data_IF_633406391335
#
_entry.id   IF_633406391335
#
_cell.length_a   1.000
_cell.length_b   1.000
_cell.length_c   1.000
_cell.angle_alpha   90.00
_cell.angle_beta   90.00
_cell.angle_gamma   90.00
#
_symmetry.space_group_name_H-M   'P 1'
#
loop_
_entity.id
_entity.type
_entity.pdbx_description
1 polymer ?
#
# COMPACT_ATOMS: atom_id res chain seq x y z
N UNK A 1 1.19 -26.32 60.13
CA UNK A 1 1.98 -25.39 59.30
C UNK A 1 2.35 -25.75 58.03
N UNK A 2 1.25 -25.11 56.92
CA UNK A 2 1.99 -25.07 55.76
C UNK A 2 1.35 -23.04 55.02
N UNK A 3 2.18 -22.48 55.17
CA UNK A 3 1.93 -21.26 54.69
C UNK A 3 1.47 -21.23 53.45
N UNK A 4 0.30 -20.49 53.09
CA UNK A 4 -0.02 -20.13 51.48
C UNK A 4 0.69 -18.88 51.56
N UNK A 5 1.26 -18.77 50.82
CA UNK A 5 1.81 -17.24 50.17
C UNK A 5 0.91 -16.71 49.09
N UNK A 6 -0.08 -15.70 49.25
CA UNK A 6 -1.15 -15.23 48.58
C UNK A 6 0.40 -13.96 47.69
N UNK A 7 0.42 -14.01 46.89
CA UNK A 7 1.67 -12.77 45.98
C UNK A 7 0.40 -11.65 45.65
N UNK A 8 0.33 -10.93 45.75
CA UNK A 8 -1.13 -9.41 45.03
C UNK A 8 0.48 -9.22 44.18
N UNK A 9 0.65 -8.89 42.96
CA UNK A 9 1.57 -8.25 42.44
C UNK A 9 0.52 -6.85 41.95
N UNK A 10 0.72 -5.76 42.34
CA UNK A 10 0.35 -4.14 42.43
C UNK A 10 1.47 -3.69 41.05
N UNK A 11 0.02 -3.57 40.12
CA UNK A 11 0.84 -2.84 38.79
C UNK A 11 0.47 -1.20 39.16
N UNK A 12 0.92 -0.95 39.64
CA UNK A 12 1.14 0.76 39.55
C UNK A 12 0.70 1.54 37.87
N UNK A 13 -0.61 1.63 37.78
CA UNK A 13 -0.57 2.43 36.49
C UNK A 13 -0.71 3.88 36.74
N UNK A 14 0.17 4.27 36.81
CA UNK A 14 0.69 5.93 36.43
C UNK A 14 -0.19 6.54 35.33
N UNK A 15 -1.68 7.21 35.70
CA UNK A 15 -2.33 7.52 34.51
C UNK A 15 -1.91 9.21 35.06
N UNK A 16 -1.01 9.92 34.07
CA UNK A 16 -1.23 11.17 34.20
C UNK A 16 -2.54 11.67 33.80
N UNK A 17 -3.14 12.12 34.64
CA UNK A 17 -4.60 13.44 34.36
C UNK A 17 -3.50 14.70 34.21
N UNK A 18 -4.17 15.36 32.80
CA UNK A 18 -3.73 16.57 32.94
C UNK A 18 -5.04 17.51 33.39
N UNK A 19 -4.67 17.81 34.69
CA UNK A 19 -5.33 18.95 35.33
C UNK A 19 -5.21 20.14 34.56
N UNK A 20 -6.35 20.91 34.10
CA UNK A 20 -5.87 22.08 33.74
C UNK A 20 -5.33 22.88 34.65
N UNK A 21 -4.35 23.60 34.42
CA UNK A 21 -4.27 24.47 34.99
C UNK A 21 -4.81 25.93 34.43
N UNK A 22 -6.00 26.26 35.69
CA UNK A 22 -6.43 27.41 35.30
C UNK A 22 -5.42 28.79 35.85
N UNK A 23 -4.42 29.11 35.20
CA UNK A 23 -3.93 30.33 35.61
C UNK A 23 -4.96 31.90 35.91
N UNK A 24 -5.36 31.92 36.94
CA UNK A 24 -5.84 33.43 37.56
C UNK A 24 -5.26 34.37 37.24
N UNK A 25 -5.07 34.84 36.07
CA UNK A 25 -4.33 36.13 36.39
C UNK A 25 -5.03 37.58 36.80
N UNK A 26 -4.12 37.87 37.89
CA UNK A 26 -4.54 39.29 38.53
C UNK A 26 -4.22 40.14 37.34
N UNK A 27 -5.38 40.98 36.94
CA UNK A 27 -5.18 42.50 36.10
C UNK A 27 -4.60 43.52 36.80
N UNK A 28 -3.01 43.27 36.80
CA UNK A 28 -1.69 44.03 36.87
C UNK A 28 -2.30 45.43 35.97
N UNK A 29 -2.24 46.70 36.47
CA UNK A 29 -2.07 47.67 35.74
C UNK A 29 -0.97 48.00 34.82
N UNK A 30 -1.28 48.85 33.75
CA UNK A 30 -0.97 49.66 32.24
C UNK A 30 -0.50 48.25 31.24
N UNK A 31 -1.29 48.63 30.10
CA UNK A 31 -1.35 48.13 28.78
C UNK A 31 0.18 48.70 28.21
N UNK A 32 1.25 47.95 28.41
CA UNK A 32 2.02 48.16 27.22
C UNK A 32 1.43 47.60 26.13
N UNK A 33 0.57 48.11 25.13
CA UNK A 33 0.28 47.72 24.07
C UNK A 33 1.92 47.59 22.86
N UNK A 34 2.40 46.61 23.08
CA UNK A 34 3.17 46.03 22.33
C UNK A 34 2.54 45.93 20.68
N UNK A 35 2.97 46.81 19.80
CA UNK A 35 2.04 46.55 18.81
C UNK A 35 2.34 45.26 17.74
N UNK A 36 1.77 44.61 17.99
CA UNK A 36 2.10 43.23 17.08
C UNK A 36 1.35 43.84 15.72
N UNK A 37 2.99 44.15 14.99
CA UNK A 37 2.42 43.74 13.51
C UNK A 37 1.73 42.75 13.05
N UNK A 38 0.28 42.80 12.66
CA UNK A 38 0.07 41.64 11.73
C UNK A 38 0.72 41.85 10.52
N UNK A 39 1.64 41.14 10.38
CA UNK A 39 2.69 40.23 9.43
C UNK A 39 1.08 39.02 9.35
N UNK A 40 0.58 39.70 8.37
CA UNK A 40 -0.34 38.20 7.30
C UNK A 40 1.24 37.65 6.98
N UNK A 41 1.30 36.49 7.15
CA UNK A 41 1.73 35.99 6.86
C UNK A 41 0.77 35.27 5.82
N UNK A 42 1.10 35.75 4.39
CA UNK A 42 0.69 34.87 3.04
C UNK A 42 1.34 33.57 3.08
N UNK A 43 0.63 32.65 4.51
CA UNK A 43 1.23 31.30 3.57
C UNK A 43 0.14 31.23 2.00
N UNK A 44 1.31 31.57 0.84
CA UNK A 44 0.74 30.72 -0.28
C UNK A 44 0.61 29.36 -0.11
N UNK A 45 -0.34 28.82 0.44
CA UNK A 45 -1.24 27.39 0.10
C UNK A 45 -0.27 26.85 -1.03
N UNK A 46 0.48 26.37 -0.81
CA UNK A 46 1.24 25.32 -2.07
C UNK A 46 0.32 24.23 -2.29
N UNK A 47 0.02 24.20 -3.78
CA UNK A 47 -1.21 23.35 -4.08
C UNK A 47 -0.31 22.33 -4.66
N UNK A 48 -1.48 21.13 -4.15
CA UNK A 48 -0.50 19.57 -3.95
C UNK A 48 -0.37 18.95 -5.40
N UNK A 49 0.43 18.30 -5.51
CA UNK A 49 0.61 17.75 -7.30
C UNK A 49 0.17 16.40 -7.38
N UNK A 50 -0.78 16.22 -8.15
CA UNK A 50 -1.38 15.29 -8.80
C UNK A 50 -0.96 14.50 -9.72
N UNK A 51 -0.57 12.88 -10.09
CA UNK A 51 -0.45 12.09 -11.39
C UNK A 51 -1.90 11.43 -11.96
N UNK A 52 -2.55 11.52 -11.06
CA UNK A 52 -3.56 10.21 -11.21
C UNK A 52 -4.12 10.63 -12.41
N UNK A 53 -4.94 12.05 -11.74
CA UNK A 53 -5.78 12.62 -13.25
C UNK A 53 -5.72 12.70 -14.54
N UNK A 54 -4.19 12.70 -14.81
CA UNK A 54 -3.60 13.05 -15.95
C UNK A 54 -2.67 12.05 -16.91
N UNK A 55 -2.20 11.78 -15.84
CA UNK A 55 -0.95 10.67 -16.17
C UNK A 55 0.52 11.61 -15.99
N UNK A 56 0.73 13.00 -16.14
CA UNK A 56 1.39 13.70 -16.05
C UNK A 56 1.26 14.86 -14.51
N UNK A 57 2.05 15.03 -13.79
CA UNK A 57 2.43 15.74 -12.69
C UNK A 57 1.59 16.81 -13.01
N UNK A 58 0.51 17.60 -12.07
CA UNK A 58 -0.59 18.64 -12.60
C UNK A 58 -0.93 19.37 -11.04
N UNK A 59 -0.84 20.25 -10.42
CA UNK A 59 -1.57 21.08 -9.60
C UNK A 59 -2.71 20.12 -9.55
N UNK A 60 -3.26 19.87 -8.03
CA UNK A 60 -4.67 19.19 -7.83
C UNK A 60 -5.93 20.38 -7.93
N UNK A 61 -5.55 21.57 -8.01
CA UNK A 61 -6.63 22.56 -8.35
C UNK A 61 -6.89 22.57 -10.07
N UNK A 62 -6.21 22.01 -10.91
CA UNK A 62 -6.16 21.91 -12.18
C UNK A 62 -6.41 20.82 -12.55
N UNK A 63 -6.28 19.84 -11.92
CA UNK A 63 -6.72 18.40 -12.30
C UNK A 63 -8.32 18.76 -12.75
N UNK A 64 -8.64 17.87 -14.24
CA UNK A 64 -9.47 17.56 -14.89
C UNK A 64 -10.45 16.24 -14.05
N UNK A 65 -10.50 15.85 -13.15
CA UNK A 65 -10.85 15.09 -12.05
C UNK A 65 -10.50 14.95 -11.18
N UNK A 66 -11.53 14.93 -10.13
CA UNK A 66 -11.47 15.28 -7.89
C UNK A 66 -10.19 13.87 -8.10
N UNK A 67 -9.04 14.30 -7.46
CA UNK A 67 -8.26 13.05 -6.64
C UNK A 67 -8.37 13.93 -5.61
N UNK A 68 -8.44 12.63 -4.43
CA UNK A 68 -8.03 12.73 -2.81
C UNK A 68 -6.68 12.36 -2.54
N UNK A 69 -6.16 12.88 -1.60
CA UNK A 69 -4.63 12.67 -1.55
C UNK A 69 -4.93 12.66 -0.20
N UNK A 70 -4.13 11.19 0.11
CA UNK A 70 -3.69 10.85 1.77
C UNK A 70 -2.07 11.06 1.99
N UNK A 71 -1.54 11.35 2.75
CA UNK A 71 -0.48 11.83 3.18
C UNK A 71 -0.44 10.82 4.40
N UNK A 72 0.79 10.03 3.95
CA UNK A 72 1.91 9.03 5.26
C UNK A 72 0.87 9.37 6.67
N UNK A 73 1.26 10.82 6.97
CA UNK A 73 0.94 11.79 8.42
C UNK A 73 -0.52 11.17 8.79
N UNK A 74 -1.08 10.94 7.34
CA UNK A 74 -3.27 10.69 7.73
C UNK A 74 -3.16 9.41 8.76
N UNK A 75 -2.22 8.23 7.73
CA UNK A 75 -2.89 6.30 7.63
C UNK A 75 -1.64 6.66 9.24
N UNK A 76 -0.68 7.27 9.76
CA UNK A 76 -0.34 7.22 10.92
C UNK A 76 -1.46 7.64 12.12
N UNK A 77 -1.95 8.42 11.80
CA UNK A 77 -2.73 8.74 12.84
C UNK A 77 -3.74 7.60 13.44
N UNK A 78 -4.02 6.62 12.44
CA UNK A 78 -4.74 5.28 12.96
C UNK A 78 -3.72 4.39 12.29
N UNK A 79 -2.75 3.60 12.93
CA UNK A 79 -1.80 2.78 12.47
C UNK A 79 -2.94 1.16 12.03
N UNK A 80 -2.18 0.50 10.77
CA UNK A 80 -2.77 -0.47 10.21
C UNK A 80 -1.61 -1.38 10.01
N UNK A 81 -1.46 -3.01 9.87
CA UNK A 81 -0.87 -3.63 9.38
C UNK A 81 -0.45 -3.99 7.95
N UNK A 82 -1.49 -2.99 7.13
CA UNK A 82 -1.52 -3.11 5.64
C UNK A 82 -1.87 -2.14 5.06
N UNK A 83 -2.07 -1.61 3.88
CA UNK A 83 -2.12 -0.27 3.00
C UNK A 83 -3.82 -1.13 2.73
N UNK A 84 -4.12 -2.48 2.47
CA UNK A 84 -5.44 -2.76 2.45
C UNK A 84 -6.17 -2.56 3.55
N UNK A 85 -5.57 -2.92 4.92
CA UNK A 85 -6.71 -1.69 6.18
C UNK A 85 -6.42 -0.69 5.78
N UNK A 86 -5.32 0.22 5.73
CA UNK A 86 -5.39 1.67 5.84
C UNK A 86 -6.03 2.36 4.78
N UNK A 87 -6.62 1.97 3.77
CA UNK A 87 -7.37 2.40 2.37
C UNK A 87 -9.05 2.90 3.29
N UNK A 88 -9.87 1.83 4.40
CA UNK A 88 -10.68 1.72 4.75
C UNK A 88 -10.70 2.82 5.46
N UNK A 89 -9.97 4.35 5.85
CA UNK A 89 -10.28 5.56 6.07
C UNK A 89 -10.62 6.13 4.93
N UNK A 90 -10.30 5.99 3.80
CA UNK A 90 -10.64 7.05 2.89
C UNK A 90 -12.23 6.44 2.29
N UNK A 91 -12.75 7.75 2.49
CA UNK A 91 -14.53 7.69 2.45
C UNK A 91 -14.87 7.01 1.13
N UNK A 92 -15.93 5.98 0.46
CA UNK A 92 -16.23 5.63 -0.42
C UNK A 92 -15.31 4.47 -0.82
N UNK A 93 -14.19 4.26 0.12
CA UNK A 93 -13.22 2.66 -0.30
C UNK A 93 -13.70 2.06 0.65
N UNK A 94 -13.72 0.80 0.19
CA UNK A 94 -14.26 -0.29 1.36
C UNK A 94 -13.54 -1.71 1.19
N UNK A 95 -12.21 -2.04 1.97
CA UNK A 95 -11.44 -2.84 1.72
C UNK A 95 -12.85 -4.56 2.47
N UNK A 96 -13.28 -5.35 1.11
CA UNK A 96 -13.96 -6.42 1.38
C UNK A 96 -13.44 -7.85 1.27
N UNK A 97 -13.85 -8.27 2.06
CA UNK A 97 -13.34 -9.53 2.17
C UNK A 97 -14.07 -10.87 1.63
N UNK A 98 -13.46 -11.31 0.66
CA UNK A 98 -13.89 -12.39 -0.18
C UNK A 98 -14.02 -13.76 0.67
N UNK A 99 -13.34 -13.69 1.52
CA UNK A 99 -13.33 -15.78 1.87
C UNK A 99 -12.34 -14.86 3.38
N UNK A 100 -13.71 -15.62 4.24
CA UNK A 100 -13.38 -15.53 5.73
C UNK A 100 -12.02 -16.62 6.48
N UNK A 101 -12.46 -17.74 5.92
CA UNK A 101 -11.69 -18.45 6.01
C UNK A 101 -10.40 -18.25 5.84
N UNK A 102 -9.84 -17.94 4.17
CA UNK A 102 -8.39 -17.35 4.14
C UNK A 102 -8.02 -15.57 4.60
N UNK A 103 -8.95 -14.98 4.66
CA UNK A 103 -9.37 -13.80 4.82
C UNK A 103 -8.24 -12.81 3.59
N UNK A 104 -8.67 -12.93 2.74
CA UNK A 104 -8.86 -12.76 1.25
C UNK A 104 -9.52 -11.89 0.96
N UNK A 105 -9.22 -10.59 -0.20
CA UNK A 105 -9.83 -9.34 -0.38
C UNK A 105 -9.34 -8.82 -1.06
N UNK A 106 -10.18 -8.22 -1.84
CA UNK A 106 -10.50 -6.43 -2.61
C UNK A 106 -11.00 -5.36 -2.19
N UNK A 107 -10.70 -4.34 -3.57
CA UNK A 107 -10.86 -3.27 -2.84
C UNK A 107 -12.87 -2.57 -3.43
N UNK A 108 -13.34 -2.54 -3.13
CA UNK A 108 -14.73 -1.75 -3.59
C UNK A 108 -14.82 0.04 -3.64
N UNK A 109 -14.61 0.55 -5.07
CA UNK A 109 -14.93 1.93 -4.79
C UNK A 109 -16.41 2.45 -5.11
N UNK A 110 -17.42 2.59 -4.35
CA UNK A 110 -18.62 3.50 -4.82
C UNK A 110 -19.77 2.73 -5.04
N UNK A 111 -19.34 1.52 -4.20
CA UNK A 111 -20.19 0.02 -4.66
C UNK A 111 -19.18 -1.03 -5.94
N UNK A 112 -18.66 -0.42 -6.70
CA UNK A 112 -18.19 -1.25 -7.47
C UNK A 112 -17.04 -1.97 -6.83
N UNK A 113 -17.17 -3.48 -7.65
CA UNK A 113 -16.23 -4.76 -7.39
C UNK A 113 -14.85 -4.17 -7.69
N UNK A 114 -14.01 -5.24 -6.90
CA UNK A 114 -12.41 -5.53 -6.81
C UNK A 114 -11.94 -5.18 -8.09
N UNK A 115 -12.61 -6.26 -9.36
CA UNK A 115 -12.24 -6.39 -10.84
C UNK A 115 -12.18 -4.76 -11.15
N UNK A 116 -13.10 -3.99 -11.09
CA UNK A 116 -13.34 -2.58 -11.68
C UNK A 116 -12.18 -1.80 -10.70
N UNK A 117 -11.50 -1.88 -9.80
CA UNK A 117 -10.96 -0.90 -8.87
C UNK A 117 -9.03 -0.96 -9.54
N UNK A 118 -8.36 0.18 -9.88
CA UNK A 118 -7.41 -0.31 -10.89
C UNK A 118 -6.46 0.57 -9.16
N UNK A 119 -5.47 -0.46 -8.92
CA UNK A 119 -4.43 -0.23 -7.88
C UNK A 119 -2.91 0.29 -8.19
N UNK A 120 -2.29 0.79 -8.43
CA UNK A 120 -0.83 1.76 -8.66
C UNK A 120 -0.12 1.63 -7.78
N UNK A 121 1.34 1.49 -8.49
CA UNK A 121 2.41 2.27 -7.41
C UNK A 121 3.32 2.50 -8.43
N UNK A 122 3.70 3.83 -7.92
CA UNK A 122 4.07 5.15 -8.56
C UNK A 122 3.53 5.56 -9.97
N UNK A 123 1.67 4.95 -10.29
CA UNK A 123 1.74 5.38 -11.52
C UNK A 123 1.76 3.81 -12.37
N UNK A 124 2.41 2.89 -11.77
CA UNK A 124 2.06 1.43 -12.92
C UNK A 124 1.09 0.87 -12.42
N UNK A 125 1.28 -0.33 -13.14
CA UNK A 125 0.08 -1.46 -12.91
C UNK A 125 0.52 -2.21 -12.35
N UNK A 126 0.99 -2.15 -10.96
CA UNK A 126 1.39 -3.82 -10.43
C UNK A 126 0.62 -4.71 -9.72
N UNK A 127 -0.93 -4.15 -9.54
CA UNK A 127 -1.83 -5.09 -8.69
C UNK A 127 -2.76 -5.26 -10.02
N UNK A 128 -3.21 -6.38 -10.19
CA UNK A 128 -4.14 -6.92 -11.34
C UNK A 128 -4.44 -8.53 -11.29
N UNK A 129 -5.64 -8.19 -11.62
CA UNK A 129 -6.24 -9.85 -12.10
C UNK A 129 -5.95 -10.82 -10.75
N UNK A 130 -5.16 -12.02 -11.07
CA UNK A 130 -4.81 -12.83 -10.02
C UNK A 130 -4.67 -12.46 -8.43
N UNK A 131 -3.85 -11.29 -8.86
CA UNK A 131 -2.89 -10.55 -7.62
C UNK A 131 -3.88 -9.51 -7.00
N UNK A 132 -4.57 -9.82 -7.07
CA UNK A 132 -5.38 -8.63 -6.79
C UNK A 132 -5.71 -8.57 -5.53
N UNK A 133 -6.17 -8.94 -5.02
CA UNK A 133 -6.73 -9.74 -3.68
C UNK A 133 -5.52 -10.32 -2.45
N UNK A 134 -4.02 -10.01 -2.63
CA UNK A 134 -3.07 -9.84 -2.35
C UNK A 134 -2.20 -8.73 -1.77
N UNK A 135 -2.21 -8.27 -3.42
CA UNK A 135 -1.24 -6.97 -4.05
C UNK A 135 -0.90 -5.74 -2.60
N UNK A 136 -2.14 -5.42 -1.82
CA UNK A 136 -1.77 -4.31 -0.86
C UNK A 136 -1.67 -5.15 0.07
N UNK A 137 -1.12 -6.46 0.47
CA UNK A 137 -0.31 -6.47 1.57
C UNK A 137 1.14 -6.87 1.27
N UNK A 138 1.79 -6.03 2.40
CA UNK A 138 3.02 -6.20 2.58
C UNK A 138 3.56 -5.05 2.05
N UNK A 139 3.08 -4.14 1.21
CA UNK A 139 3.76 -2.83 1.28
C UNK A 139 4.10 -2.12 2.89
N UNK A 140 5.27 -1.76 3.53
CA UNK A 140 5.60 -1.16 4.66
C UNK A 140 4.36 0.69 4.03
N UNK A 141 4.22 0.58 5.21
CA UNK A 141 3.24 2.43 5.51
C UNK A 141 4.60 3.18 5.11
N UNK A 142 5.89 2.75 6.03
CA UNK A 142 6.74 3.63 5.91
C UNK A 142 6.98 3.96 4.46
N UNK A 143 7.62 3.35 3.56
CA UNK A 143 7.59 3.53 1.98
C UNK A 143 6.38 4.54 1.04
N UNK A 144 5.38 4.72 1.62
CA UNK A 144 4.31 5.50 1.04
C UNK A 144 4.87 7.10 1.47
N UNK A 145 4.56 7.47 0.16
CA UNK A 145 4.41 9.47 0.49
C UNK A 145 3.04 9.65 0.92
N UNK A 146 2.29 9.27 -0.17
CA UNK A 146 0.92 9.93 -0.02
C UNK A 146 0.12 8.57 -1.04
N UNK A 147 -1.24 8.55 -0.82
CA UNK A 147 -2.10 7.44 -1.42
C UNK A 147 -3.24 8.76 -1.86
N UNK A 148 -3.08 8.51 -3.81
CA UNK A 148 -4.15 9.08 -4.80
C UNK A 148 -5.14 8.50 -4.72
N UNK A 149 -6.38 9.17 -5.22
CA UNK A 149 -7.53 8.33 -4.87
C UNK A 149 -8.70 9.05 -5.76
N UNK A 150 -8.92 8.41 -7.32
CA UNK A 150 -9.80 8.82 -8.19
C UNK A 150 -11.10 8.04 -7.98
N UNK A 151 -12.28 8.32 -7.51
CA UNK A 151 -13.51 8.01 -7.63
C UNK A 151 -14.40 8.47 -8.92
N UNK A 152 -14.74 6.40 -9.25
CA UNK A 152 -15.33 7.14 -10.80
C UNK A 152 -14.20 6.75 -11.89
N UNK A 153 -15.01 6.60 -12.85
CA UNK A 153 -14.76 6.06 -14.48
C UNK A 153 -13.11 6.92 -14.73
N UNK A 154 -12.36 5.94 -14.84
CA UNK A 154 -10.76 6.39 -15.60
C UNK A 154 -10.66 5.17 -16.30
N UNK A 155 -11.39 4.69 -17.08
CA UNK A 155 -10.95 3.84 -18.30
C UNK A 155 -10.67 4.54 -19.27
N UNK A 156 -10.73 5.67 -19.45
CA UNK A 156 -9.90 6.49 -20.42
C UNK A 156 -8.47 6.64 -20.08
N UNK A 157 -7.88 6.67 -19.52
CA UNK A 157 -6.36 6.42 -19.09
C UNK A 157 -5.47 5.43 -18.65
N UNK A 158 -6.47 4.62 -18.33
CA UNK A 158 -6.12 3.19 -17.31
C UNK A 158 -6.65 1.71 -18.05
N UNK A 159 -7.42 2.18 -18.63
CA UNK A 159 -8.51 0.92 -19.52
C UNK A 159 -9.29 0.33 -18.52
N UNK A 160 -9.74 -0.63 -18.90
CA UNK A 160 -11.42 -1.36 -18.30
C UNK A 160 -11.36 -1.60 -16.75
N UNK A 161 -10.12 -2.14 -16.40
CA UNK A 161 -9.72 -2.40 -14.99
C UNK A 161 -10.36 -1.04 -13.95
N UNK A 162 -9.68 0.50 -14.20
CA UNK A 162 -10.37 1.63 -13.87
C UNK A 162 -11.55 2.27 -13.64
N UNK A 163 -12.99 1.28 -13.88
CA UNK A 163 -14.19 1.71 -13.61
C UNK A 163 -14.36 2.19 -12.77
N UNK A 164 -14.66 1.39 -11.84
CA UNK A 164 -14.62 2.38 -10.54
C UNK A 164 -14.23 3.03 -10.21
N UNK A 165 -12.46 3.06 -10.18
CA UNK A 165 -12.07 4.25 -9.65
C UNK A 165 -10.45 3.62 -9.78
N UNK A 166 -9.34 4.47 -9.20
CA UNK A 166 -7.86 4.39 -9.51
C UNK A 166 -7.54 4.55 -8.28
N UNK A 167 -6.58 3.66 -7.30
CA UNK A 167 -5.79 3.64 -6.15
C UNK A 167 -3.99 4.26 -6.65
N UNK A 168 -3.42 4.64 -6.39
CA UNK A 168 -2.40 5.21 -7.12
C UNK A 168 -0.90 5.00 -5.45
N UNK A 169 -0.25 4.41 -5.49
CA UNK A 169 0.35 4.27 -4.31
C UNK A 169 1.46 5.19 -4.37
N UNK A 170 1.78 6.40 -3.86
CA UNK A 170 3.16 6.84 -4.55
C UNK A 170 4.12 6.81 -3.48
N UNK A 171 5.36 6.13 -3.83
CA UNK A 171 6.58 5.73 -2.82
C UNK A 171 7.04 7.09 -3.07
N UNK A 172 7.94 7.18 -1.39
CA UNK A 172 9.08 8.11 -1.21
C UNK A 172 10.23 7.80 -2.28
N UNK A 173 10.92 9.36 -2.32
CA UNK A 173 12.14 9.57 -3.18
C UNK A 173 13.19 9.03 -2.38
N UNK A 174 13.94 8.22 -3.03
CA UNK A 174 15.40 7.77 -2.09
C UNK A 174 16.22 9.14 -2.12
N UNK A 175 16.25 9.95 -3.15
CA UNK A 175 16.62 11.20 -2.47
C UNK A 175 16.49 11.90 -1.30
N UNK A 176 15.09 12.00 -0.96
CA UNK A 176 14.61 13.37 0.07
C UNK A 176 14.14 11.75 1.26
N UNK A 177 14.23 10.41 0.94
CA UNK A 177 13.63 9.85 2.04
C UNK A 177 14.50 9.74 3.49
N UNK A 178 13.62 9.50 4.95
CA UNK A 178 14.73 9.59 6.01
C UNK A 178 16.13 8.22 5.82
N UNK A 179 16.83 8.43 6.68
CA UNK A 179 18.00 7.83 6.53
C UNK A 179 17.33 6.62 7.23
N UNK A 180 16.50 6.39 7.98
CA UNK A 180 16.28 5.06 8.99
C UNK A 180 14.75 5.33 8.91
N UNK A 181 13.97 4.57 8.92
CA UNK A 181 12.24 4.34 9.79
C UNK A 181 12.13 3.29 9.83
N UNK A 182 11.46 2.74 11.33
CA UNK A 182 11.23 1.71 12.23
C UNK A 182 9.64 1.76 12.55
N UNK A 183 8.96 0.72 11.77
CA UNK A 183 7.59 0.87 12.53
C UNK A 183 7.50 -0.57 13.14
N UNK A 184 6.76 -0.27 14.04
CA UNK A 184 6.62 -1.63 14.88
C UNK A 184 5.01 -1.48 15.46
N UNK A 185 4.08 -3.00 14.83
CA UNK A 185 3.07 -2.79 15.37
C UNK A 185 2.37 -3.87 16.30
N UNK A 186 1.75 -4.48 17.21
CA UNK A 186 1.55 -5.15 17.98
C UNK A 186 -0.43 -5.48 18.20
N UNK A 187 -1.45 -6.33 17.82
CA UNK A 187 -2.18 -6.33 18.47
C UNK A 187 -2.83 -7.30 19.37
N UNK A 188 -3.76 -7.07 20.05
CA UNK A 188 -4.08 -8.10 21.64
C UNK A 188 -3.94 -9.82 20.74
N UNK A 189 -4.39 -9.30 19.61
CA UNK A 189 -4.36 -10.87 19.34
C UNK A 189 -3.10 -11.85 18.63
N UNK A 190 -1.85 -11.04 18.97
CA UNK A 190 -0.34 -11.33 18.51
C UNK A 190 -0.29 -11.04 17.06
N UNK A 191 -1.26 -9.99 16.43
CA UNK A 191 -0.50 -9.44 14.56
C UNK A 191 0.34 -9.03 15.00
N UNK A 192 2.23 -8.75 14.46
CA UNK A 192 2.84 -8.54 14.79
C UNK A 192 3.41 -7.93 13.24
N UNK A 193 3.64 -6.49 12.82
CA UNK A 193 4.24 -6.06 11.87
C UNK A 193 5.27 -5.32 12.09
N UNK A 194 6.52 -5.21 11.60
CA UNK A 194 7.78 -4.86 11.16
C UNK A 194 8.08 -4.14 9.87
N UNK A 195 8.01 -2.89 10.23
CA UNK A 195 8.76 -1.86 8.71
C UNK A 195 9.49 -2.02 8.74
N UNK A 196 11.14 -1.50 8.14
CA UNK A 196 12.41 -1.31 8.45
C UNK A 196 12.69 -0.29 6.77
N UNK A 197 13.01 0.75 6.92
CA UNK A 197 13.58 1.19 5.68
C UNK A 197 14.65 2.12 6.05
N UNK A 198 15.82 1.89 5.44
CA UNK A 198 16.94 2.82 5.35
C UNK A 198 17.36 3.28 3.84
N UNK A 199 17.91 4.42 3.87
CA UNK A 199 18.38 4.85 2.63
C UNK A 199 20.15 4.92 2.64
N UNK A 200 20.35 4.38 1.64
CA UNK A 200 21.98 4.64 1.43
C UNK A 200 22.17 5.30 -0.29
N UNK A 201 22.78 6.29 0.26
CA UNK A 201 24.02 7.22 -1.13
C UNK A 201 25.03 6.33 -1.71
N UNK A 202 24.24 6.07 -2.90
CA UNK A 202 25.65 5.94 -3.92
C UNK A 202 26.08 6.40 -4.65
N UNK A 203 27.45 7.02 -4.25
CA UNK A 203 27.52 7.48 -4.73
C UNK A 203 27.29 9.54 -4.91
N UNK A 204 27.40 10.41 -5.57
CA UNK A 204 26.90 11.68 -5.41
C UNK A 204 25.46 11.61 -6.29
N UNK A 205 25.43 10.98 -7.20
CA UNK A 205 24.02 11.06 -7.94
C UNK A 205 23.25 9.79 -7.87
N UNK A 206 23.25 8.80 -7.33
CA UNK A 206 22.15 7.76 -6.62
C UNK A 206 21.78 7.90 -5.36
N UNK A 207 20.43 7.28 -5.10
CA UNK A 207 20.17 6.98 -4.02
C UNK A 207 19.12 5.25 -3.94
N UNK A 208 19.40 4.39 -3.08
CA UNK A 208 18.88 3.55 -2.97
C UNK A 208 18.01 3.63 -1.37
N UNK A 209 16.66 2.94 -1.62
CA UNK A 209 15.66 2.85 -0.19
C UNK A 209 15.58 1.71 -0.39
N UNK A 210 15.97 1.26 0.57
CA UNK A 210 15.78 -1.05 1.27
C UNK A 210 14.56 -0.58 1.86
N UNK A 211 13.73 -1.50 2.10
CA UNK A 211 12.81 -1.59 2.90
C UNK A 211 12.40 -3.03 2.86
N UNK A 212 11.96 -3.63 4.39
CA UNK A 212 12.12 -4.83 4.54
C UNK A 212 10.34 -4.77 5.52
N UNK A 213 9.72 -5.17 5.01
CA UNK A 213 8.20 -5.67 5.85
C UNK A 213 7.85 -6.88 6.04
N UNK A 214 8.13 -7.38 7.51
CA UNK A 214 7.89 -8.46 8.00
C UNK A 214 6.19 -8.48 9.02
N UNK A 215 5.49 -9.43 8.26
CA UNK A 215 4.26 -9.67 9.23
C UNK A 215 4.06 -11.24 10.26
N UNK A 216 3.70 -11.41 11.31
CA UNK A 216 3.50 -12.67 11.92
C UNK A 216 2.38 -12.61 12.51
N UNK A 217 1.41 -13.17 12.46
CA UNK A 217 0.22 -14.09 12.96
C UNK A 217 0.02 -15.21 12.86
N UNK A 218 0.32 -15.91 13.92
CA UNK A 218 0.19 -17.00 14.40
C UNK A 218 -0.30 -18.01 15.46
N UNK A 219 -1.31 -16.82 16.14
CA UNK A 219 -1.76 -17.63 17.30
C UNK A 219 -3.22 -17.77 16.80
N UNK A 220 -3.81 -19.19 17.12
CA UNK A 220 -4.92 -19.38 16.57
C UNK A 220 -5.95 -19.08 17.85
N UNK A 221 -7.41 -18.57 17.39
CA UNK A 221 -8.31 -18.82 17.92
C UNK A 221 -9.37 -18.71 17.65
N UNK A 222 -10.72 -19.34 18.29
CA UNK A 222 -11.72 -19.72 17.87
C UNK A 222 -12.75 -19.07 19.28
N UNK A 223 -13.34 -17.43 19.22
CA UNK A 223 -13.95 -17.04 20.06
C UNK A 223 -15.58 -17.78 19.78
N UNK A 224 -16.12 -17.92 18.65
CA UNK A 224 -17.62 -18.24 18.26
C UNK A 224 -17.18 -19.45 18.64
N UNK A 225 -16.85 -20.46 18.98
CA UNK A 225 -16.56 -22.32 18.97
C UNK A 225 -17.11 -22.82 18.28
N UNK A 226 -16.80 -22.41 16.79
CA UNK A 226 -17.55 -23.24 15.78
C UNK A 226 -16.41 -23.99 14.97
N UNK A 227 -15.33 -24.21 15.86
CA UNK A 227 -13.86 -24.84 15.50
C UNK A 227 -12.99 -24.28 14.42
N UNK A 228 -13.14 -23.05 13.87
CA UNK A 228 -12.76 -22.34 12.59
C UNK A 228 -11.70 -21.62 13.49
N UNK A 229 -10.75 -21.20 12.71
CA UNK A 229 -9.64 -19.75 12.97
C UNK A 229 -10.53 -18.80 12.61
N UNK A 230 -11.41 -17.69 13.56
CA UNK A 230 -11.70 -16.30 13.30
C UNK A 230 -10.83 -15.50 12.75
N UNK A 231 -9.69 -15.58 12.29
CA UNK A 231 -8.71 -15.53 11.52
C UNK A 231 -7.53 -16.33 10.78
N UNK A 232 -7.12 -16.04 9.16
CA UNK A 232 -6.53 -16.32 8.62
C UNK A 232 -4.69 -16.34 9.56
N UNK A 233 -4.06 -17.73 9.80
CA UNK A 233 -2.97 -17.03 10.20
C UNK A 233 -1.61 -16.65 8.92
N UNK A 234 -1.24 -16.06 9.33
CA UNK A 234 -0.01 -15.65 8.51
C UNK A 234 1.01 -15.47 8.26
N UNK A 235 2.41 -15.43 7.56
CA UNK A 235 3.80 -15.10 7.78
C UNK A 235 3.84 -14.85 6.55
N UNK A 236 4.24 -13.46 6.17
CA UNK A 236 4.68 -12.87 5.26
C UNK A 236 5.99 -11.83 5.26
N UNK A 237 6.64 -11.91 4.56
CA UNK A 237 8.17 -10.99 4.19
C UNK A 237 8.01 -10.49 3.04
N UNK A 238 8.34 -9.26 3.03
CA UNK A 238 8.68 -8.33 1.80
C UNK A 238 9.72 -7.75 1.65
N UNK A 239 10.92 -7.58 0.74
CA UNK A 239 11.74 -6.47 0.26
C UNK A 239 11.40 -6.00 -0.73
N UNK A 240 11.66 -4.62 -0.67
CA UNK A 240 11.58 -3.44 -1.77
C UNK A 240 12.96 -2.92 -1.23
N UNK A 241 13.28 -2.66 -2.67
CA UNK A 241 14.45 -1.29 -3.09
C UNK A 241 14.03 -0.65 -4.24
N UNK A 242 14.26 0.67 -3.96
CA UNK A 242 14.43 1.37 -4.80
C UNK A 242 15.24 2.49 -5.21
N UNK A 243 15.54 3.03 -6.22
CA UNK A 243 16.83 3.57 -6.88
C UNK A 243 16.04 4.69 -7.33
N UNK A 244 16.64 6.08 -7.09
CA UNK A 244 16.60 7.37 -8.03
C UNK A 244 17.62 7.50 -8.66
N UNK A 245 17.46 8.05 -9.71
CA UNK A 245 18.84 8.95 -10.00
C UNK A 245 18.52 10.40 -10.18
N UNK A 246 19.57 11.16 -9.70
CA UNK A 246 19.60 12.76 -9.78
C UNK A 246 20.42 12.55 -10.94
N UNK A 247 20.03 13.53 -12.24
CA UNK A 247 20.19 14.12 -13.63
C UNK A 247 20.08 15.19 -14.06
N UNK A 248 20.84 15.72 -14.79
CA UNK A 248 20.98 16.95 -15.08
C UNK A 248 19.46 17.57 -15.78
N UNK A 249 18.81 18.65 -15.49
CA UNK A 249 17.66 19.61 -15.45
C UNK A 249 16.75 18.75 -14.60
N UNK A 250 17.43 17.95 -13.59
CA UNK A 250 16.23 17.42 -12.74
C UNK A 250 15.23 15.78 -13.45
N UNK A 251 15.59 15.64 -14.81
CA UNK A 251 14.85 14.68 -15.46
C UNK A 251 14.76 13.24 -14.18
N UNK A 252 12.97 12.70 -14.77
CA UNK A 252 12.89 11.57 -13.98
C UNK A 252 13.93 10.29 -14.13
N UNK A 253 14.25 9.75 -13.59
CA UNK A 253 14.84 8.31 -13.83
C UNK A 253 14.58 7.69 -12.06
N UNK A 254 13.94 6.21 -12.21
CA UNK A 254 13.71 5.87 -10.88
C UNK A 254 13.66 4.38 -11.63
N UNK A 255 14.09 3.59 -10.52
CA UNK A 255 14.05 1.70 -10.53
C UNK A 255 13.27 1.21 -9.31
N UNK A 256 12.69 0.45 -9.04
CA UNK A 256 12.00 -0.37 -7.70
C UNK A 256 12.39 -1.91 -8.12
N UNK A 257 12.86 -2.65 -7.32
CA UNK A 257 11.78 -4.08 -7.20
C UNK A 257 11.91 -4.39 -6.10
N UNK A 258 10.68 -5.38 -5.85
CA UNK A 258 10.09 -5.93 -4.88
C UNK A 258 9.83 -7.38 -4.93
N UNK A 259 9.96 -8.38 -3.87
CA UNK A 259 10.05 -9.55 -3.54
C UNK A 259 8.85 -9.46 -2.55
N UNK A 260 8.12 -10.51 -2.60
CA UNK A 260 6.78 -10.62 -1.40
C UNK A 260 7.22 -12.31 -1.38
N UNK A 261 6.67 -13.11 -0.18
CA UNK A 261 6.54 -14.52 0.00
C UNK A 261 5.87 -14.36 1.05
N UNK A 262 4.76 -14.92 1.00
CA UNK A 262 3.26 -15.15 2.43
C UNK A 262 2.91 -16.61 2.35
N UNK A 263 3.34 -17.47 3.50
CA UNK A 263 2.96 -18.66 3.80
C UNK A 263 0.83 -18.27 4.46
N UNK A 264 -0.18 -18.51 4.08
CA UNK A 264 -1.11 -18.13 4.61
C UNK A 264 -1.88 -19.61 4.89
N UNK A 265 -2.75 -19.64 6.33
CA UNK A 265 -3.87 -20.30 6.59
C UNK A 265 -5.03 -20.07 7.29
N UNK A 266 -6.14 -20.86 7.29
CA UNK A 266 -7.22 -20.73 8.24
C UNK A 266 -8.05 -21.54 7.67
N UNK A 267 -8.93 -22.21 8.74
CA UNK A 267 -9.66 -23.60 8.92
C UNK A 267 -10.15 -24.14 10.36
N UNK A 268 -9.37 -25.37 10.12
CA UNK A 268 -10.39 -26.16 11.78
C UNK A 268 -9.35 -26.14 12.47
N UNK A 269 -9.44 -26.32 13.83
CA UNK A 269 -8.49 -25.50 14.79
C UNK A 269 -7.20 -26.66 14.93
N UNK A 270 -7.79 -28.43 14.84
CA UNK A 270 -7.24 -29.20 14.45
C UNK A 270 -6.03 -29.44 13.52
N UNK A 271 -6.25 -28.45 12.44
CA UNK A 271 -5.32 -28.46 10.75
C UNK A 271 -4.19 -28.17 11.30
N UNK A 272 -3.07 -29.17 10.41
CA UNK A 272 -1.75 -28.80 10.73
C UNK A 272 -1.33 -29.22 8.89
N UNK A 273 -0.29 -28.66 8.78
CA UNK A 273 0.59 -28.60 7.15
C UNK A 273 -0.06 -30.18 7.06
N UNK A 274 -0.06 -31.11 7.50
CA UNK A 274 0.11 -32.89 7.15
C UNK A 274 -1.24 -32.89 6.64
N UNK A 275 -2.36 -32.38 6.46
CA UNK A 275 -3.49 -32.41 6.26
C UNK A 275 -4.02 -31.16 4.65
N UNK A 276 -2.84 -30.92 4.78
CA UNK A 276 -2.73 -29.87 3.30
C UNK A 276 -2.99 -30.75 1.95
N UNK A 277 -4.00 -30.43 1.31
CA UNK A 277 -4.54 -31.39 0.28
C UNK A 277 -5.05 -32.67 0.83
N UNK A 278 -5.84 -33.02 1.82
CA UNK A 278 -6.62 -33.84 2.35
C UNK A 278 -8.19 -33.05 2.43
N UNK A 279 -8.45 -34.05 2.99
CA UNK A 279 -10.55 -33.99 3.18
C UNK A 279 -10.66 -34.39 4.60
N UNK A 280 -9.34 -34.95 5.54
CA UNK A 280 -9.63 -35.00 6.89
C UNK A 280 -10.30 -34.41 7.48
N UNK A 281 -9.35 -33.41 7.38
CA UNK A 281 -9.21 -32.12 8.36
C UNK A 281 -9.59 -31.07 7.35
N UNK A 282 -10.41 -30.15 7.25
CA UNK A 282 -10.77 -28.46 5.94
C UNK A 282 -9.40 -28.12 6.67
N UNK A 283 -9.08 -27.66 5.89
CA UNK A 283 -8.11 -25.79 6.15
C UNK A 283 -7.68 -25.52 4.96
N UNK A 284 -8.11 -24.09 4.28
CA UNK A 284 -7.38 -23.48 3.39
C UNK A 284 -5.84 -23.30 3.58
N UNK A 285 -5.26 -23.29 2.63
CA UNK A 285 -3.61 -22.80 2.43
C UNK A 285 -2.97 -22.28 1.48
N UNK A 286 -2.57 -21.12 1.60
CA UNK A 286 -1.77 -20.20 -0.22
C UNK A 286 -0.35 -20.11 0.40
N UNK A 287 0.52 -20.41 -0.42
CA UNK A 287 1.59 -19.99 -0.70
C UNK A 287 1.26 -18.85 -2.05
N UNK A 288 2.26 -17.67 -1.69
CA UNK A 288 2.10 -16.74 -2.68
C UNK A 288 3.59 -16.27 -2.29
N UNK A 289 4.04 -16.04 -4.02
CA UNK A 289 5.42 -15.49 -4.10
C UNK A 289 5.04 -14.64 -5.45
N UNK A 290 5.51 -13.52 -4.85
CA UNK A 290 5.51 -12.42 -6.05
C UNK A 290 7.23 -11.58 -6.22
N UNK A 291 7.37 -11.28 -7.68
CA UNK A 291 8.56 -10.53 -7.86
C UNK A 291 7.99 -9.12 -8.65
N UNK A 292 8.13 -8.12 -8.19
CA UNK A 292 7.41 -6.77 -9.02
C UNK A 292 8.76 -6.09 -9.44
N UNK A 293 9.30 -5.40 -10.62
CA UNK A 293 10.49 -4.77 -11.10
C UNK A 293 9.47 -3.80 -11.87
N UNK A 294 9.61 -2.47 -11.78
CA UNK A 294 8.93 -1.29 -12.39
C UNK A 294 10.06 0.05 -12.17
N UNK A 295 10.11 1.25 -13.38
CA UNK A 295 10.94 2.03 -13.45
C UNK A 295 9.81 3.15 -14.47
N UNK A 296 10.48 4.21 -14.06
CA UNK A 296 10.23 5.67 -14.87
C UNK A 296 11.51 6.02 -15.30
N UNK A 297 11.57 6.87 -16.77
CA UNK A 297 12.60 7.22 -17.45
C UNK A 297 11.94 8.26 -18.67
N UNK A 298 13.32 9.72 -18.27
CA UNK A 298 12.57 10.71 -18.95
C UNK A 298 13.62 10.66 -19.97
N UNK A 299 13.80 10.61 -21.04
CA UNK A 299 14.28 10.64 -22.25
C UNK A 299 15.58 11.98 -22.00
N UNK A 300 16.50 11.50 -22.76
CA UNK A 300 17.75 12.85 -22.66
C UNK A 300 17.58 13.74 -23.30
N UNK A 301 16.53 14.19 -24.00
CA UNK A 301 16.23 14.82 -25.37
C UNK A 301 15.91 16.48 -24.71
N UNK A 302 15.66 17.23 -25.07
CA UNK A 302 15.00 18.18 -25.33
C UNK A 302 12.88 17.89 -25.01
N UNK A 303 12.45 17.74 -25.76
CA UNK A 303 10.80 17.18 -25.24
C UNK A 303 10.87 16.44 -24.03
N UNK A 304 9.52 16.58 -23.79
CA UNK A 304 9.32 16.00 -22.33
C UNK A 304 8.90 14.42 -22.59
N UNK A 305 9.86 13.68 -23.12
CA UNK A 305 9.17 12.13 -23.32
C UNK A 305 9.46 11.26 -22.18
N UNK A 306 8.23 10.42 -21.62
CA UNK A 306 8.62 9.80 -20.53
C UNK A 306 8.20 8.34 -20.81
N UNK A 307 9.29 7.27 -19.83
CA UNK A 307 8.67 5.97 -20.15
C UNK A 307 8.37 5.53 -18.89
N UNK A 308 7.18 4.75 -18.56
CA UNK A 308 7.11 3.83 -17.83
C UNK A 308 7.14 2.45 -18.21
N UNK A 309 8.16 1.29 -17.20
CA UNK A 309 7.70 0.32 -17.41
C UNK A 309 7.17 -0.25 -15.96
N UNK A 310 7.00 -1.23 -16.00
CA UNK A 310 6.71 -2.72 -14.98
C UNK A 310 6.70 -4.17 -15.69
N UNK A 311 7.28 -4.99 -14.61
CA UNK A 311 7.24 -6.39 -15.04
C UNK A 311 6.75 -7.23 -13.64
N UNK A 312 5.31 -8.02 -13.54
CA UNK A 312 4.92 -8.54 -12.63
C UNK A 312 4.69 -10.03 -12.99
N UNK A 313 5.59 -10.80 -11.95
CA UNK A 313 5.10 -12.39 -11.73
C UNK A 313 4.55 -12.10 -10.28
N UNK A 314 3.64 -13.19 -10.15
CA UNK A 314 2.56 -13.49 -9.35
C UNK A 314 2.37 -15.27 -9.22
N UNK A 315 2.85 -16.18 -8.76
CA UNK A 315 2.88 -17.31 -8.31
C UNK A 315 1.76 -17.45 -6.94
N UNK A 316 0.95 -18.72 -7.20
CA UNK A 316 -0.24 -18.47 -6.38
C UNK A 316 -0.21 -20.69 -6.09
N UNK A 317 -0.05 -20.88 -4.88
CA UNK A 317 0.22 -22.24 -4.47
C UNK A 317 -0.87 -22.68 -3.23
N UNK A 318 -2.27 -22.95 -3.58
CA UNK A 318 -3.08 -22.98 -2.86
C UNK A 318 -3.83 -24.23 -3.09
N UNK A 319 -4.28 -24.66 -1.05
CA UNK A 319 -5.23 -25.82 -1.48
C UNK A 319 -6.54 -25.26 -0.69
N UNK A 320 -7.71 -25.42 -1.46
CA UNK A 320 -8.88 -25.27 -0.24
C UNK A 320 -9.73 -26.61 0.22
N UNK A 321 -8.96 -27.29 1.33
CA UNK A 321 -9.29 -28.76 1.28
C UNK A 321 -8.26 -29.05 0.33
N UNK A 322 -9.16 -30.38 -0.22
CA UNK A 322 -9.05 -31.33 -1.30
C UNK A 322 -8.14 -31.03 -2.66
N UNK A 323 -8.93 -29.41 -2.44
CA UNK A 323 -8.94 -29.01 -4.03
C UNK A 323 -8.21 -28.35 -3.90
N UNK A 324 -6.61 -28.13 -4.84
CA UNK A 324 -5.67 -27.45 -5.21
C UNK A 324 -6.27 -26.34 -6.46
N UNK A 325 -5.16 -25.33 -5.76
CA UNK A 325 -5.65 -24.26 -6.91
C UNK A 325 -4.15 -23.32 -7.43
N UNK A 326 -3.61 -24.02 -8.12
CA UNK A 326 -2.03 -23.14 -8.71
C UNK A 326 -2.54 -22.56 -10.02
N UNK A 327 -1.93 -21.45 -9.99
CA UNK A 327 -2.00 -20.35 -10.61
C UNK A 327 -0.74 -19.31 -10.75
N UNK A 328 -0.51 -19.10 -12.03
CA UNK A 328 0.95 -18.60 -12.62
C UNK A 328 0.41 -17.31 -13.53
N UNK A 329 0.75 -15.71 -12.92
CA UNK A 329 0.41 -14.74 -13.48
C UNK A 329 1.62 -13.95 -13.58
N UNK A 330 1.67 -13.27 -15.07
CA UNK A 330 2.82 -12.27 -15.75
C UNK A 330 1.98 -11.39 -16.19
N UNK A 331 2.59 -9.96 -15.71
CA UNK A 331 2.09 -9.19 -16.49
C UNK A 331 3.74 -8.12 -16.75
N UNK A 332 3.48 -7.75 -17.89
CA UNK A 332 4.48 -6.80 -19.00
C UNK A 332 3.62 -5.59 -19.26
N UNK A 333 4.29 -4.50 -19.04
CA UNK A 333 3.36 -2.91 -19.09
C UNK A 333 4.71 -2.40 -19.97
N UNK A 334 4.06 -1.02 -20.65
CA UNK A 334 5.42 -0.82 -21.15
C UNK A 334 4.31 1.06 -21.53
N UNK A 335 4.51 2.16 -21.12
CA UNK A 335 3.96 3.63 -21.38
C UNK A 335 4.70 4.17 -21.72
N UNK A 336 4.91 4.90 -23.12
CA UNK A 336 6.00 5.80 -23.36
C UNK A 336 4.69 7.01 -23.83
N UNK A 337 4.89 8.48 -23.64
CA UNK A 337 3.94 9.48 -23.61
C UNK A 337 4.97 10.85 -23.65
N UNK A 338 4.40 11.19 -24.59
CA UNK A 338 5.35 12.92 -24.96
C UNK A 338 4.25 13.98 -24.59
N UNK A 339 4.68 14.79 -23.54
CA UNK A 339 3.74 15.75 -22.95
C UNK A 339 4.74 17.58 -23.64
N UNK A 340 3.83 18.11 -24.21
CA UNK A 340 4.14 19.73 -25.12
C UNK A 340 3.45 20.35 -24.76
N UNK A 341 3.36 21.67 -24.41
CA UNK A 341 2.49 22.58 -24.24
C UNK A 341 2.81 23.59 -25.40
N UNK A 342 1.65 23.99 -26.33
CA UNK A 342 1.75 24.38 -27.41
C UNK A 342 0.35 25.88 -26.83
N UNK A 343 1.40 26.72 -26.86
CA UNK A 343 0.36 27.94 -25.99
C UNK A 343 0.09 28.06 -24.93
N UNK A 344 -1.43 27.94 -25.05
CA UNK A 344 -2.48 27.81 -23.82
C UNK A 344 -2.59 26.59 -23.92
N UNK A 345 -2.73 25.44 -24.73
CA UNK A 345 -3.02 24.18 -25.17
C UNK A 345 -2.08 22.99 -24.29
N UNK A 346 -2.16 21.51 -24.00
CA UNK A 346 -1.56 20.96 -23.23
C UNK A 346 -2.00 19.97 -24.13
N UNK A 347 -0.91 18.98 -24.64
CA UNK A 347 -1.40 18.42 -25.30
C UNK A 347 -0.15 16.83 -24.84
N UNK A 348 -0.98 15.74 -24.68
CA UNK A 348 0.01 14.35 -24.23
C UNK A 348 -0.69 13.44 -25.48
N UNK A 349 0.29 12.92 -25.87
CA UNK A 349 0.11 11.51 -27.16
C UNK A 349 1.52 10.73 -26.63
N UNK A 350 0.94 8.95 -26.72
CA UNK A 350 1.24 8.42 -26.14
C UNK A 350 1.17 6.89 -27.09
N UNK A 351 2.24 5.68 -26.46
CA UNK A 351 1.40 4.55 -27.12
C UNK A 351 1.59 3.83 -25.78
N UNK A 352 0.54 2.82 -25.22
CA UNK A 352 0.60 1.86 -24.02
C UNK A 352 0.64 0.37 -24.66
N UNK A 353 1.62 -0.45 -24.35
CA UNK A 353 1.82 -2.01 -24.30
C UNK A 353 1.29 -2.59 -23.28
N UNK A 354 0.02 -3.10 -22.82
CA UNK A 354 0.27 -4.41 -21.35
C UNK A 354 0.02 -5.75 -22.41
N UNK A 355 0.87 -6.88 -21.52
CA UNK A 355 0.78 -8.20 -21.98
C UNK A 355 0.50 -8.87 -21.01
N UNK A 356 -0.70 -9.85 -20.91
CA UNK A 356 -1.09 -10.54 -19.32
C UNK A 356 -1.10 -11.58 -19.97
N UNK A 357 0.11 -12.86 -19.20
CA UNK A 357 -0.05 -14.25 -19.47
C UNK A 357 -0.70 -14.62 -18.17
N UNK A 358 -1.76 -15.21 -18.13
CA UNK A 358 -2.65 -16.38 -17.14
C UNK A 358 -2.47 -17.39 -17.44
N UNK A 359 -2.31 -18.21 -16.62
CA UNK A 359 -2.65 -19.75 -16.38
C UNK A 359 -2.90 -20.31 -15.15
N UNK A 360 -3.64 -21.38 -15.08
CA UNK A 360 -3.96 -21.91 -13.70
C UNK A 360 -4.31 -23.08 -14.09
N UNK A 361 -4.80 -24.00 -12.96
CA UNK A 361 -5.05 -25.35 -13.10
C UNK A 361 -7.20 -25.80 -13.36
N UNK A 362 -7.57 -24.89 -13.20
CA UNK A 362 -9.16 -24.66 -13.42
C UNK A 362 -9.53 -25.08 -15.54
N UNK A 363 -10.87 -25.13 -15.20
CA UNK A 363 -11.50 -26.40 -16.68
C UNK A 363 -11.39 -24.84 -17.94
N UNK A 364 -11.11 -23.35 -16.98
CA UNK A 364 -11.10 -21.81 -17.99
C UNK A 364 -9.42 -21.40 -18.46
N UNK A 365 -8.72 -22.30 -17.82
CA UNK A 365 -7.34 -22.37 -18.95
C UNK A 365 -7.24 -23.64 -19.23
N UNK A 366 -7.78 -24.85 -19.77
CA UNK A 366 -7.27 -26.34 -20.23
C UNK A 366 -6.84 -26.32 -21.95
N UNK A 367 -7.61 -24.49 -22.34
CA UNK A 367 -7.17 -24.97 -23.94
C UNK A 367 -6.92 -23.61 -24.01
N UNK A 368 -5.82 -22.99 -24.75
CA UNK A 368 -5.26 -22.29 -25.60
C UNK A 368 -6.54 -21.41 -26.01
N UNK A 369 -6.54 -20.31 -25.81
CA UNK A 369 -7.50 -19.43 -26.82
C UNK A 369 -6.76 -19.32 -28.14
#
# INVERSE_FOLDING_TARGET
MKQILFSVLFFSGYCFSQEADSLNVKPSGKADSVKISDRKIKTKDIDDVVITGTIKPISKSKSPVAVEIYSQKFFQKNPTPSIFEAISMVNGVKPQLNCSVCNTGDIHINGLEGPYTMILIDGMPIVSSLSTVYGLSGIPNSLVDRIEVVKGPASSIYGSEAMGGVINIITKNALTAPKLSVDLMTTTWSENNLDLSTKFSLGKNVASLVSLNYFNFTKRFDENKDNFTDGALQNRISVFNKWNFQRKENRLASFALRYLYEDRFGGEMQWNKSYRGSDEVYGESIYTNRIEAFGVYQWPIKENIITQFSYNFHDQNSFYGNNPFVATQKVAFTQTYWDKKLGKHDLIVGATFKKTYYNDNTPGTLSSD
#
